data_IF_990939892653
#
_entry.id   IF_990939892653
#
_cell.length_a   1.000
_cell.length_b   1.000
_cell.length_c   1.000
_cell.angle_alpha   90.00
_cell.angle_beta   90.00
_cell.angle_gamma   90.00
#
_symmetry.space_group_name_H-M   'P 1'
#
loop_
_entity.id
_entity.type
_entity.pdbx_description
1 polymer ?
#
# COMPACT_ATOMS: atom_id res chain seq x y z
N UNK A 1 -17.51 -15.58 6.19
CA UNK A 1 -17.08 -14.22 7.15
C UNK A 1 -17.75 -12.62 6.62
N UNK A 2 -18.19 -12.37 6.76
CA UNK A 2 -18.50 -11.14 5.94
C UNK A 2 -17.79 -10.38 5.98
N UNK A 3 -16.75 -10.06 4.63
CA UNK A 3 -15.53 -8.83 4.75
C UNK A 3 -15.30 -7.82 4.85
N UNK A 4 -15.26 -6.82 5.92
CA UNK A 4 -15.30 -5.73 6.51
C UNK A 4 -14.88 -4.76 5.51
N UNK A 5 -15.96 -4.24 4.61
CA UNK A 5 -15.51 -3.33 3.45
C UNK A 5 -15.25 -2.36 3.89
N UNK A 6 -14.32 -1.59 3.62
CA UNK A 6 -13.86 0.00 3.59
C UNK A 6 -14.08 0.89 2.11
N UNK A 7 -13.88 1.60 2.22
CA UNK A 7 -14.12 2.63 1.11
C UNK A 7 -12.41 3.31 1.42
N UNK A 8 -11.93 3.53 2.85
CA UNK A 8 -10.69 3.68 3.14
C UNK A 8 -10.00 2.78 3.73
N UNK A 9 -8.69 2.73 4.00
CA UNK A 9 -8.29 1.76 5.02
C UNK A 9 -6.87 2.89 5.66
N UNK A 10 -6.06 2.62 6.79
CA UNK A 10 -5.10 3.01 7.28
C UNK A 10 -3.74 2.09 6.91
N UNK A 11 -2.87 2.51 6.55
CA UNK A 11 -1.05 2.29 6.73
C UNK A 11 -0.94 1.84 8.28
N UNK A 12 -1.35 0.46 8.29
CA UNK A 12 -0.96 0.04 9.89
C UNK A 12 0.51 0.09 10.27
N UNK A 13 1.46 0.43 9.23
CA UNK A 13 3.10 0.74 9.83
C UNK A 13 2.81 2.45 10.36
N UNK A 14 1.78 2.79 10.59
CA UNK A 14 1.54 4.06 11.11
C UNK A 14 1.60 4.17 12.41
N UNK A 15 1.37 2.85 13.04
CA UNK A 15 0.63 2.39 14.31
C UNK A 15 1.99 2.72 15.45
N UNK A 16 1.45 2.77 16.53
CA UNK A 16 2.50 3.08 17.50
C UNK A 16 2.32 1.72 18.91
N UNK A 17 3.28 0.31 18.20
CA UNK A 17 3.34 -0.64 19.10
C UNK A 17 3.98 -0.19 20.17
N UNK A 18 3.52 -1.22 21.46
CA UNK A 18 3.70 -0.80 22.24
C UNK A 18 5.29 -1.13 23.31
N UNK A 19 5.85 0.37 23.54
CA UNK A 19 7.55 0.23 24.03
C UNK A 19 7.78 -1.51 24.54
N UNK A 20 8.90 -1.72 24.04
CA UNK A 20 9.76 -3.20 23.87
C UNK A 20 8.76 -4.40 23.15
N UNK A 21 7.35 -4.26 22.41
CA UNK A 21 7.06 -5.32 21.98
C UNK A 21 7.93 -5.58 20.19
N UNK A 22 8.21 -6.69 20.22
CA UNK A 22 9.15 -7.05 18.63
C UNK A 22 8.62 -7.24 17.26
N UNK A 23 6.86 -7.55 17.92
CA UNK A 23 5.99 -7.54 16.83
C UNK A 23 4.68 -6.98 16.93
N UNK A 24 4.00 -6.31 16.33
CA UNK A 24 2.32 -6.02 16.22
C UNK A 24 1.77 -6.59 15.28
N UNK A 25 0.56 -7.45 15.98
CA UNK A 25 0.05 -7.87 14.50
C UNK A 25 0.64 -9.02 13.84
N UNK A 26 1.88 -9.39 14.58
CA UNK A 26 2.17 -10.49 14.04
C UNK A 26 3.67 -9.74 12.82
N UNK A 27 3.77 -8.51 12.85
CA UNK A 27 4.48 -7.66 12.00
C UNK A 27 5.65 -7.23 12.79
N UNK A 28 6.72 -6.73 12.39
CA UNK A 28 7.92 -6.23 12.99
C UNK A 28 8.11 -4.84 13.28
N UNK A 29 8.08 -4.41 15.02
CA UNK A 29 7.76 -3.38 14.96
C UNK A 29 8.66 -2.46 14.57
N UNK A 30 9.76 -2.60 14.31
CA UNK A 30 11.37 -2.25 13.59
C UNK A 30 10.74 -0.93 12.65
N UNK A 31 9.69 -1.65 11.58
CA UNK A 31 9.24 -0.91 10.25
C UNK A 31 8.14 0.31 10.66
N UNK A 32 7.29 -0.01 11.56
CA UNK A 32 6.53 0.87 12.36
C UNK A 32 7.39 2.45 12.36
N UNK A 33 6.17 3.33 12.17
CA UNK A 33 6.87 4.95 12.39
C UNK A 33 6.85 5.37 13.64
N UNK A 34 5.61 5.12 14.51
CA UNK A 34 5.38 5.13 16.18
C UNK A 34 5.25 6.60 16.03
N UNK A 35 5.28 7.71 15.14
CA UNK A 35 4.84 9.19 15.22
C UNK A 35 4.74 9.78 14.24
N UNK A 36 3.88 10.80 13.79
CA UNK A 36 3.89 11.61 12.95
C UNK A 36 4.98 12.70 12.57
N UNK A 37 5.89 12.59 13.90
CA UNK A 37 7.02 14.03 13.65
C UNK A 37 8.58 12.72 13.10
N UNK A 38 8.14 12.49 11.71
CA UNK A 38 9.45 11.82 11.08
C UNK A 38 9.57 12.37 9.92
N UNK A 39 10.95 12.75 9.70
CA UNK A 39 11.35 13.36 8.46
C UNK A 39 10.89 12.46 7.00
N UNK A 40 10.69 13.64 6.04
CA UNK A 40 9.94 13.00 4.85
C UNK A 40 8.85 12.54 5.03
N UNK A 41 8.01 12.46 6.04
CA UNK A 41 6.05 12.52 6.21
C UNK A 41 5.56 12.47 5.09
N UNK A 42 5.60 13.73 4.15
CA UNK A 42 4.81 13.73 3.26
C UNK A 42 5.26 12.67 2.17
N UNK A 43 5.86 11.95 2.22
CA UNK A 43 6.22 10.58 1.52
C UNK A 43 5.21 9.37 2.08
N UNK A 44 5.21 9.09 3.44
CA UNK A 44 4.36 8.07 3.99
C UNK A 44 2.98 8.19 3.91
N UNK A 45 2.65 7.25 3.05
CA UNK A 45 1.08 7.13 3.24
C UNK A 45 0.47 6.90 4.33
N UNK A 46 -0.87 7.45 4.55
CA UNK A 46 -1.77 7.65 6.37
C UNK A 46 -2.95 6.30 6.34
N UNK A 47 -3.46 7.04 5.16
CA UNK A 47 -5.30 6.86 4.72
C UNK A 47 -5.30 6.73 3.55
N UNK A 48 -5.72 6.44 2.82
CA UNK A 48 -5.73 5.84 1.41
C UNK A 48 -7.31 5.42 0.79
N UNK A 49 -7.58 5.59 -0.52
CA UNK A 49 -8.61 4.49 -0.92
C UNK A 49 -8.21 3.03 -0.92
N UNK A 50 -9.02 1.78 -0.11
CA UNK A 50 -8.94 0.54 0.20
C UNK A 50 -10.25 0.03 0.22
N UNK A 51 -9.65 -1.27 0.18
CA UNK A 51 -11.61 -2.34 -0.06
C UNK A 51 -11.06 -2.80 1.09
N UNK A 52 -10.43 -2.62 2.39
CA UNK A 52 -10.27 -2.73 3.72
C UNK A 52 -10.10 -1.85 4.71
N UNK A 53 -10.20 -1.89 6.02
CA UNK A 53 -10.22 -1.00 6.66
C UNK A 53 -8.44 -0.72 7.60
N UNK A 54 -7.82 -1.69 7.15
CA UNK A 54 -6.35 -1.67 6.99
C UNK A 54 -5.41 -2.54 6.36
N UNK A 55 -4.52 -1.87 6.28
CA UNK A 55 -3.04 -2.38 5.59
C UNK A 55 -1.91 -2.68 6.00
N UNK A 56 -0.71 -3.39 6.41
CA UNK A 56 0.11 -3.91 6.39
C UNK A 56 1.10 -4.24 4.93
N UNK A 57 1.19 -3.23 3.89
CA UNK A 57 2.02 -3.30 2.26
C UNK A 57 3.49 -3.51 2.64
N UNK A 58 4.29 -4.23 1.43
CA UNK A 58 5.45 -4.64 1.21
C UNK A 58 5.64 -4.20 0.53
N UNK A 59 7.29 -3.90 0.02
CA UNK A 59 7.92 -3.55 -1.31
C UNK A 59 7.56 -4.83 -2.20
N UNK A 60 7.76 -5.91 -1.68
CA UNK A 60 7.39 -7.14 -2.64
C UNK A 60 6.26 -7.44 -2.57
N UNK A 61 5.50 -6.97 -2.18
CA UNK A 61 3.76 -7.22 -2.49
C UNK A 61 3.74 -6.85 -3.90
N UNK A 62 2.65 -7.76 -4.79
CA UNK A 62 2.37 -7.89 -6.42
C UNK A 62 1.49 -7.48 -6.39
N UNK A 63 1.13 -6.85 -7.41
CA UNK A 63 0.00 -6.28 -8.38
C UNK A 63 -1.30 -7.51 -8.19
N UNK A 64 -2.46 -7.13 -8.51
CA UNK A 64 -3.33 -8.07 -8.82
C UNK A 64 -3.23 -8.58 -10.37
N UNK A 65 -3.28 -9.48 -11.07
CA UNK A 65 -3.08 -10.47 -12.44
C UNK A 65 -4.09 -9.80 -13.09
N UNK A 66 -6.05 -9.15 -12.49
CA UNK A 66 -6.70 -9.00 -13.16
C UNK A 66 -7.20 -7.74 -12.53
N UNK A 67 -8.16 -6.31 -13.28
CA UNK A 67 -8.94 -5.35 -12.37
C UNK A 67 -9.36 -5.39 -11.46
N UNK A 68 -8.93 -5.24 -10.37
CA UNK A 68 -10.09 -5.84 -9.24
C UNK A 68 -11.84 -5.17 -9.45
N UNK A 69 -12.73 -6.21 -9.04
CA UNK A 69 -13.78 -5.45 -8.99
C UNK A 69 -14.34 -4.68 -8.01
N UNK A 70 -14.71 -3.33 -8.01
CA UNK A 70 -14.70 -2.24 -7.61
C UNK A 70 -15.43 -2.53 -6.03
N UNK A 71 -16.18 -3.70 -5.69
CA UNK A 71 -17.10 -3.47 -4.55
C UNK A 71 -16.95 -5.06 -3.90
N UNK A 72 -16.24 -6.06 -4.76
CA UNK A 72 -15.64 -7.41 -4.16
C UNK A 72 -14.52 -7.55 -3.89
N UNK A 73 -14.51 -8.63 -2.93
CA UNK A 73 -12.94 -8.56 -2.65
C UNK A 73 -12.98 -10.01 -2.44
N UNK A 74 -12.04 -11.07 -2.43
CA UNK A 74 -11.54 -12.16 -2.14
C UNK A 74 -10.18 -12.34 -1.34
N UNK A 75 -10.26 -12.58 -0.25
CA UNK A 75 -9.22 -12.61 0.71
C UNK A 75 -7.86 -13.98 0.04
N UNK A 76 -8.31 -15.08 -1.04
CA UNK A 76 -7.08 -15.66 -1.73
C UNK A 76 -6.45 -14.60 -2.00
N UNK A 77 -7.08 -13.56 -2.87
CA UNK A 77 -6.25 -12.73 -3.70
C UNK A 77 -5.08 -11.78 -2.47
N UNK A 78 -5.34 -11.48 -1.57
CA UNK A 78 -4.30 -10.57 -0.69
C UNK A 78 -5.58 -10.47 0.43
N UNK A 79 -4.57 -10.50 1.77
CA UNK A 79 -5.56 -10.06 2.58
C UNK A 79 -4.54 -8.89 4.01
N UNK A 80 -5.17 -8.15 4.76
CA UNK A 80 -4.61 -6.83 5.26
C UNK A 80 -3.01 -6.95 5.79
N UNK A 81 -2.27 -8.01 5.85
CA UNK A 81 -1.01 -8.86 5.81
C UNK A 81 -0.72 -9.69 4.70
N UNK A 82 -1.16 -9.98 3.69
CA UNK A 82 -0.62 -10.64 2.70
C UNK A 82 -0.75 -10.17 1.54
N UNK A 83 -0.22 -9.73 0.61
CA UNK A 83 -0.17 -8.95 -0.80
C UNK A 83 -0.70 -7.80 0.06
N UNK A 84 -1.04 -7.41 0.66
CA UNK A 84 -1.86 -5.82 1.36
C UNK A 84 -1.61 -4.86 0.43
N UNK A 85 -0.43 -4.72 -0.02
CA UNK A 85 -0.73 -3.83 -1.07
C UNK A 85 -1.89 -3.76 -2.43
N UNK A 86 -2.62 -5.13 -2.30
CA UNK A 86 -3.42 -5.51 -3.51
C UNK A 86 -4.73 -4.99 -2.85
N UNK A 87 -4.82 -4.56 -1.84
CA UNK A 87 -6.33 -3.77 -1.09
C UNK A 87 -6.53 -2.19 -1.30
N UNK A 88 -4.97 -1.89 -1.61
CA UNK A 88 -5.14 -0.37 -2.27
C UNK A 88 -4.75 0.09 -3.51
N UNK A 89 -4.70 -1.12 -4.25
CA UNK A 89 -4.31 -0.89 -5.76
C UNK A 89 -5.53 -1.40 -6.37
N UNK A 90 -5.96 -0.11 -6.22
CA UNK A 90 -7.40 -0.70 -6.93
C UNK A 90 -8.05 0.30 -7.74
N UNK A 91 -8.58 0.26 -9.34
CA UNK A 91 -8.69 1.52 -10.31
C UNK A 91 -10.27 2.02 -9.99
N UNK A 92 -10.29 2.97 -8.45
CA UNK A 92 -11.18 3.58 -8.49
C UNK A 92 -11.77 4.68 -9.25
N UNK A 93 -10.04 5.71 -9.67
CA UNK A 93 -10.31 6.84 -9.92
C UNK A 93 -9.56 7.10 -11.10
N UNK A 94 -9.59 6.17 -12.08
CA UNK A 94 -9.09 5.95 -13.67
C UNK A 94 -7.27 6.58 -13.17
N UNK A 95 -6.82 5.55 -13.20
CA UNK A 95 -5.26 5.19 -13.32
C UNK A 95 -4.59 5.59 -12.31
N UNK A 96 -5.44 6.23 -10.57
CA UNK A 96 -4.89 6.30 -9.75
C UNK A 96 -5.81 6.30 -8.43
N UNK A 97 -5.33 6.50 -7.10
CA UNK A 97 -6.11 6.63 -6.06
C UNK A 97 -5.95 7.83 -4.74
N UNK A 98 -6.79 8.25 -3.80
CA UNK A 98 -6.64 9.12 -3.46
C UNK A 98 -5.56 8.93 -1.84
N UNK A 99 -4.94 9.71 -1.30
CA UNK A 99 -4.59 9.61 -0.36
C UNK A 99 -4.37 10.64 1.02
N UNK A 100 -3.95 10.36 1.98
CA UNK A 100 -3.33 11.38 3.42
C UNK A 100 -2.17 10.94 3.89
N UNK A 101 -1.16 11.77 3.61
CA UNK A 101 -0.20 11.28 4.00
C UNK A 101 0.06 11.38 5.68
N UNK A 102 1.47 11.01 6.24
CA UNK A 102 1.53 11.36 7.21
C UNK A 102 1.68 12.74 8.16
N UNK A 103 2.02 13.60 6.71
CA UNK A 103 2.21 14.90 7.13
C UNK A 103 0.77 16.11 7.24
N UNK A 104 -0.27 15.17 6.65
CA UNK A 104 -1.72 15.78 6.57
C UNK A 104 -2.00 15.95 5.21
N UNK A 105 -0.69 16.25 4.50
CA UNK A 105 -0.87 17.03 2.87
C UNK A 105 -2.05 15.50 2.21
N UNK A 106 -2.72 16.15 1.39
CA UNK A 106 -3.78 15.01 0.58
C UNK A 106 -3.08 15.13 -0.88
N UNK A 107 -3.25 13.84 -2.03
CA UNK A 107 -3.07 13.86 -3.19
C UNK A 107 -3.56 12.37 -3.68
N UNK A 108 -3.44 12.82 -5.13
CA UNK A 108 -3.48 11.56 -5.88
C UNK A 108 -2.95 10.70 -6.33
N UNK A 109 -2.64 9.48 -5.81
CA UNK A 109 -1.49 8.70 -5.81
C UNK A 109 -2.09 7.49 -7.73
N UNK A 110 -1.13 8.12 -8.24
CA UNK A 110 -1.09 6.52 -9.87
C UNK A 110 -0.47 5.37 -9.05
N UNK A 111 -1.08 4.41 -9.73
CA UNK A 111 -1.13 3.12 -8.87
C UNK A 111 -0.17 2.84 -9.09
N UNK A 112 0.69 2.28 -10.08
CA UNK A 112 2.20 2.45 -10.03
C UNK A 112 3.18 2.60 -9.29
N UNK A 113 2.89 4.00 -8.69
CA UNK A 113 3.43 5.09 -7.92
C UNK A 113 3.49 4.24 -6.08
N UNK A 114 2.41 3.62 -5.83
CA UNK A 114 2.43 3.03 -4.53
C UNK A 114 3.76 2.25 -3.92
N UNK A 115 4.14 1.42 -4.94
CA UNK A 115 5.61 0.79 -4.52
C UNK A 115 6.81 2.03 -4.85
N UNK A 116 6.76 3.20 -4.99
CA UNK A 116 7.55 4.58 -4.60
C UNK A 116 7.34 4.92 -3.87
N UNK A 117 6.33 4.56 -2.59
CA UNK A 117 6.00 5.37 -1.43
C UNK A 117 6.63 4.56 -0.11
N UNK A 118 7.01 5.67 0.78
CA UNK A 118 7.42 4.89 2.09
C UNK A 118 6.77 4.56 3.17
N UNK A 119 6.22 3.04 2.73
CA UNK A 119 5.05 2.73 3.75
C UNK A 119 5.27 2.55 4.77
N UNK A 120 6.44 1.49 5.38
CA UNK A 120 7.70 2.06 6.59
C UNK A 120 8.81 2.46 6.54
N UNK A 121 9.30 2.01 7.79
CA UNK A 121 10.91 2.58 7.84
C UNK A 121 11.79 2.11 7.20
N UNK A 122 11.59 0.33 6.63
CA UNK A 122 12.42 -0.37 5.71
C UNK A 122 12.41 -0.53 4.51
N UNK A 123 10.87 0.31 4.20
CA UNK A 123 9.92 -0.38 2.80
C UNK A 123 11.47 0.19 1.62
N UNK A 124 11.76 -0.56 0.75
CA UNK A 124 12.28 -0.25 -0.66
C UNK A 124 11.45 0.67 -1.90
N UNK A 125 11.61 1.69 -1.37
CA UNK A 125 11.29 2.49 -2.74
C UNK A 125 11.69 2.36 -3.83
N UNK A 126 12.69 1.57 -4.58
CA UNK A 126 13.41 0.90 -5.41
C UNK A 126 13.42 -0.99 -5.54
N UNK A 127 12.52 -1.18 -5.08
CA UNK A 127 12.52 -2.74 -4.80
C UNK A 127 11.53 -2.97 -6.43
N UNK A 128 11.62 -4.59 -6.49
CA UNK A 128 10.79 -5.05 -7.38
C UNK A 128 9.85 -4.45 -8.50
N UNK A 129 8.77 -3.76 -7.88
CA UNK A 129 7.86 -3.49 -9.06
C UNK A 129 8.14 -2.15 -9.03
N UNK A 130 9.72 -1.40 -9.27
CA UNK A 130 9.68 -0.15 -9.47
C UNK A 130 10.88 -0.04 -11.18
N UNK A 131 10.96 1.17 -11.46
CA UNK A 131 11.87 0.98 -12.71
C UNK A 131 13.17 0.15 -12.23
N UNK A 132 14.12 1.34 -10.71
CA UNK A 132 15.17 1.09 -10.04
C UNK A 132 15.57 -1.00 -9.86
N UNK A 133 14.22 -1.38 -9.35
CA UNK A 133 14.23 -2.84 -9.38
C UNK A 133 14.18 -3.61 -10.49
N UNK A 134 14.15 -2.69 -12.06
CA UNK A 134 14.40 -3.76 -12.98
C UNK A 134 12.70 -3.97 -13.68
N UNK A 135 12.00 -3.19 -13.19
CA UNK A 135 10.53 -4.30 -13.44
C UNK A 135 10.46 -3.10 -15.11
N UNK A 136 10.23 -4.35 -16.04
CA UNK A 136 9.33 -3.94 -17.26
C UNK A 136 8.28 -3.86 -17.91
N UNK A 137 7.82 -3.08 -18.88
CA UNK A 137 6.34 -3.28 -19.08
C UNK A 137 5.21 -4.24 -19.07
N UNK A 138 6.29 -5.33 -19.64
CA UNK A 138 5.44 -6.09 -19.33
C UNK A 138 5.53 -7.42 -18.69
N UNK A 139 6.28 -7.05 -17.11
CA UNK A 139 5.80 -7.40 -16.06
C UNK A 139 4.71 -7.59 -15.05
N UNK A 140 4.24 -6.16 -15.56
CA UNK A 140 3.31 -5.80 -15.06
C UNK A 140 1.86 -6.38 -15.49
N UNK A 141 0.77 -6.61 -14.70
CA UNK A 141 -0.48 -7.26 -15.14
C UNK A 141 -0.75 -6.44 -16.14
N UNK A 142 -1.66 -7.20 -17.19
CA UNK A 142 -2.51 -6.94 -18.75
C UNK A 142 -3.08 -5.44 -17.87
N UNK A 143 -4.14 -5.31 -17.10
CA UNK A 143 -4.43 -4.51 -17.30
C UNK A 143 -4.15 -2.80 -16.75
N UNK A 144 -3.43 -3.42 -15.72
CA UNK A 144 -2.05 -2.49 -15.19
C UNK A 144 -0.56 -1.83 -17.06
N UNK A 145 -0.76 -2.35 -17.75
CA UNK A 145 -0.06 -2.19 -18.46
C UNK A 145 0.28 -0.61 -19.57
N UNK A 146 -1.50 0.00 -19.33
CA UNK A 146 -1.62 0.99 -19.84
C UNK A 146 -1.41 2.33 -19.13
N UNK A 147 -0.58 2.30 -17.49
CA UNK A 147 -0.39 3.47 -17.03
C UNK A 147 1.17 3.37 -17.02
N UNK A 148 1.71 4.71 -16.73
CA UNK A 148 2.68 5.21 -16.36
C UNK A 148 3.52 4.45 -15.19
N UNK A 149 4.61 3.75 -15.73
CA UNK A 149 5.93 3.24 -14.71
C UNK A 149 6.78 4.42 -13.92
N UNK A 150 7.27 3.81 -12.72
CA UNK A 150 7.71 4.95 -12.35
C UNK A 150 9.24 4.25 -11.14
#
# INVERSE_FOLDING_TARGET
ADFDTGSYGINEWCSCPPPGANSYWGFPTENAWRTVDTKGANRVPLFLDCVYVDVYPLDTDEPLDFEPPPYEWNNSWGDWGVQAMKLVCIDRHSGGINGVFLDGSVGKIPLKALWKLKWHRQFDVNGPWTKAGGVQASDWPQWMRRFKDY
#
